data_IF_044012478151
#
_entry.id   IF_044012478151
#
_cell.length_a   1.000
_cell.length_b   1.000
_cell.length_c   1.000
_cell.angle_alpha   90.00
_cell.angle_beta   90.00
_cell.angle_gamma   90.00
#
_symmetry.space_group_name_H-M   'P 1'
#
loop_
_entity.id
_entity.type
_entity.pdbx_description
1 polymer ?
#
# COMPACT_ATOMS: atom_id res chain seq x y z
N UNK A 1 16.89 22.39 45.55
CA UNK A 1 16.41 21.15 46.49
C UNK A 1 15.63 20.68 45.68
N UNK A 2 16.47 18.69 45.28
CA UNK A 2 15.19 17.99 45.27
C UNK A 2 14.37 18.40 43.46
N UNK A 3 14.89 17.50 42.64
CA UNK A 3 15.19 16.24 42.19
C UNK A 3 14.49 15.02 42.37
N UNK A 4 14.23 14.23 40.73
CA UNK A 4 13.99 13.05 40.25
C UNK A 4 12.32 12.73 40.37
N UNK A 5 11.94 12.03 39.43
CA UNK A 5 12.11 11.11 39.01
C UNK A 5 10.95 10.63 37.38
N UNK A 6 11.65 10.44 36.27
CA UNK A 6 11.27 9.25 35.67
C UNK A 6 10.20 8.34 35.62
N UNK A 7 9.97 8.21 34.46
CA UNK A 7 9.20 6.67 34.29
C UNK A 7 9.16 6.27 32.77
N UNK A 8 10.24 5.07 32.10
CA UNK A 8 10.61 4.82 31.05
C UNK A 8 9.65 3.36 30.70
N UNK A 9 9.07 3.21 29.88
CA UNK A 9 8.11 2.74 29.83
C UNK A 9 8.78 1.10 28.36
N UNK A 10 9.66 1.14 28.28
CA UNK A 10 10.44 0.00 27.21
C UNK A 10 9.97 -1.62 27.21
N UNK A 11 8.95 -1.50 26.56
CA UNK A 11 8.93 -3.58 26.10
C UNK A 11 9.78 -3.54 24.76
N UNK A 12 11.10 -4.25 25.20
CA UNK A 12 11.76 -4.91 24.41
C UNK A 12 11.68 -6.51 24.43
N UNK A 13 11.95 -6.68 23.47
CA UNK A 13 12.24 -8.12 23.19
C UNK A 13 11.46 -9.79 23.99
N UNK A 14 11.14 -10.55 23.06
CA UNK A 14 11.36 -11.94 23.16
C UNK A 14 11.57 -12.39 21.56
N UNK A 15 12.78 -12.82 21.66
CA UNK A 15 13.69 -13.45 20.53
C UNK A 15 13.04 -15.14 20.95
N UNK A 16 13.00 -16.14 19.72
CA UNK A 16 12.60 -17.01 19.79
C UNK A 16 12.84 -18.05 18.36
N UNK A 17 13.65 -18.37 17.91
CA UNK A 17 14.37 -19.14 16.61
C UNK A 17 13.98 -20.81 16.69
N UNK A 18 14.01 -21.37 15.31
CA UNK A 18 13.89 -22.41 15.12
C UNK A 18 12.41 -23.33 15.56
N UNK A 19 11.77 -23.89 14.30
CA UNK A 19 11.30 -25.03 14.14
C UNK A 19 11.38 -25.44 12.81
N UNK A 20 11.76 -26.28 12.49
CA UNK A 20 12.30 -27.49 11.31
C UNK A 20 10.81 -28.47 11.43
N UNK A 21 9.98 -29.00 10.75
CA UNK A 21 9.48 -29.95 10.38
C UNK A 21 8.46 -30.17 9.37
N UNK A 22 8.24 -30.85 8.23
CA UNK A 22 7.97 -31.90 7.75
C UNK A 22 6.70 -32.39 7.43
N UNK A 23 6.36 -32.07 6.01
CA UNK A 23 5.46 -33.51 5.52
C UNK A 23 5.53 -34.60 6.00
N UNK A 24 4.25 -35.00 6.56
CA UNK A 24 3.49 -36.49 6.66
C UNK A 24 2.24 -36.84 6.58
N UNK A 25 1.23 -37.23 6.27
CA UNK A 25 0.43 -37.40 6.86
C UNK A 25 0.51 -38.79 6.39
N UNK A 26 -0.23 -39.70 7.37
CA UNK A 26 -0.83 -40.79 6.79
C UNK A 26 0.28 -42.07 6.23
N UNK A 27 0.29 -42.94 7.47
CA UNK A 27 0.41 -44.25 6.60
C UNK A 27 -0.09 -45.25 7.03
N UNK A 28 -0.23 -46.00 6.37
CA UNK A 28 -0.93 -47.28 6.13
C UNK A 28 -0.62 -48.94 5.10
N UNK A 29 0.18 -49.08 5.61
CA UNK A 29 0.41 -50.84 5.40
C UNK A 29 -0.66 -51.27 6.28
N UNK A 30 -0.66 -53.18 5.54
CA UNK A 30 0.45 -53.98 5.36
C UNK A 30 0.22 -55.14 4.49
N UNK A 31 0.63 -56.17 4.61
CA UNK A 31 2.09 -56.66 3.92
C UNK A 31 2.08 -57.73 2.80
N UNK A 32 3.55 -58.32 2.33
CA UNK A 32 3.93 -59.44 1.70
C UNK A 32 4.13 -59.69 0.52
N UNK A 33 5.13 -59.52 -0.02
CA UNK A 33 5.96 -61.12 -0.28
C UNK A 33 7.26 -60.65 -1.03
N UNK A 34 8.69 -61.60 -0.73
CA UNK A 34 9.51 -61.76 -1.38
C UNK A 34 9.38 -62.52 -2.69
N UNK A 35 10.69 -62.10 -3.42
CA UNK A 35 11.32 -63.27 -4.32
C UNK A 35 12.40 -62.00 -5.22
N UNK A 36 13.80 -63.00 -5.27
CA UNK A 36 14.89 -62.87 -5.75
C UNK A 36 14.94 -63.36 -6.84
N UNK A 37 15.47 -62.90 -7.99
CA UNK A 37 16.43 -63.67 -9.21
C UNK A 37 17.09 -62.86 -10.10
N UNK A 38 18.05 -62.42 -10.57
CA UNK A 38 19.17 -63.00 -10.64
C UNK A 38 19.04 -62.77 -12.40
N UNK A 39 20.36 -62.79 -13.13
CA UNK A 39 20.86 -63.28 -14.52
C UNK A 39 20.56 -62.29 -15.66
N UNK A 40 21.52 -61.87 -16.46
CA UNK A 40 22.45 -62.33 -17.17
C UNK A 40 22.90 -61.47 -18.53
N UNK A 41 24.51 -61.15 -18.18
CA UNK A 41 25.13 -60.69 -19.58
C UNK A 41 24.83 -60.42 -20.41
N UNK A 42 24.89 -58.97 -21.18
CA UNK A 42 26.24 -58.26 -22.01
C UNK A 42 26.80 -59.34 -23.16
N UNK A 43 27.19 -58.84 -24.61
CA UNK A 43 27.24 -57.43 -25.05
C UNK A 43 27.13 -58.33 -26.47
N UNK A 44 26.83 -57.02 -27.92
CA UNK A 44 27.79 -57.41 -29.62
C UNK A 44 28.11 -56.12 -29.99
N UNK A 45 28.91 -55.54 -30.32
CA UNK A 45 29.33 -54.85 -31.09
C UNK A 45 29.30 -54.49 -32.55
N UNK A 46 29.45 -53.89 -33.35
CA UNK A 46 30.08 -53.38 -34.44
C UNK A 46 28.59 -52.61 -35.35
N UNK A 47 29.04 -51.67 -36.48
CA UNK A 47 30.11 -50.83 -36.94
C UNK A 47 29.47 -49.38 -37.34
N UNK A 48 30.56 -48.41 -37.36
CA UNK A 48 30.60 -47.33 -38.53
C UNK A 48 29.38 -46.66 -39.17
N UNK A 49 29.09 -44.94 -38.85
CA UNK A 49 29.32 -44.21 -39.88
C UNK A 49 28.75 -43.30 -39.25
N UNK A 50 29.86 -42.35 -39.65
CA UNK A 50 29.66 -40.21 -39.26
C UNK A 50 28.77 -39.78 -39.20
N UNK A 51 28.49 -38.53 -38.72
CA UNK A 51 26.85 -37.97 -38.85
C UNK A 51 27.27 -37.18 -38.05
N UNK A 52 28.05 -36.22 -38.25
CA UNK A 52 28.04 -34.93 -37.68
C UNK A 52 27.04 -33.26 -38.05
N UNK A 53 26.52 -33.40 -36.95
CA UNK A 53 25.69 -32.30 -37.27
C UNK A 53 25.70 -32.05 -35.40
N UNK A 54 26.75 -31.35 -35.00
CA UNK A 54 26.95 -30.64 -34.36
C UNK A 54 25.44 -29.24 -33.94
N UNK A 55 24.31 -30.16 -33.49
CA UNK A 55 23.31 -28.69 -32.54
C UNK A 55 24.51 -28.11 -32.07
N UNK A 56 24.67 -26.22 -33.16
CA UNK A 56 24.80 -25.10 -32.46
C UNK A 56 24.34 -24.55 -30.86
N UNK A 57 24.51 -25.73 -29.77
CA UNK A 57 24.25 -25.36 -28.47
C UNK A 57 24.41 -23.66 -28.38
N UNK A 58 23.56 -23.08 -28.76
CA UNK A 58 23.61 -21.30 -28.44
C UNK A 58 24.72 -21.10 -26.93
N UNK A 59 26.01 -20.44 -27.24
CA UNK A 59 26.73 -20.83 -25.55
C UNK A 59 25.59 -19.56 -25.29
N UNK A 60 25.44 -20.12 -23.87
CA UNK A 60 24.21 -19.34 -23.18
C UNK A 60 24.95 -18.22 -22.77
N UNK A 61 25.04 -17.23 -23.09
CA UNK A 61 25.59 -15.86 -22.61
C UNK A 61 25.78 -15.56 -21.36
N UNK A 62 27.09 -15.08 -20.91
CA UNK A 62 27.37 -15.04 -19.18
C UNK A 62 26.30 -13.77 -18.96
N UNK A 63 25.62 -14.04 -17.90
CA UNK A 63 24.48 -13.27 -17.30
C UNK A 63 25.26 -11.53 -17.15
N UNK A 64 25.53 -11.09 -17.81
CA UNK A 64 25.77 -9.76 -17.25
C UNK A 64 25.57 -9.35 -15.89
N UNK A 65 26.43 -8.88 -15.68
CA UNK A 65 26.27 -7.54 -13.83
C UNK A 65 25.83 -6.49 -13.84
N UNK A 66 24.79 -6.26 -13.28
CA UNK A 66 24.72 -4.74 -13.11
C UNK A 66 25.63 -4.06 -12.68
N UNK A 67 26.18 -2.86 -13.46
CA UNK A 67 26.97 -1.88 -12.88
C UNK A 67 26.45 -0.48 -12.91
N UNK A 68 27.12 0.49 -12.48
CA UNK A 68 26.83 1.93 -11.63
C UNK A 68 25.82 2.47 -12.75
N UNK A 69 26.71 2.10 -14.30
CA UNK A 69 26.29 2.85 -15.27
C UNK A 69 24.46 2.35 -15.67
N UNK A 70 24.16 1.11 -15.03
CA UNK A 70 22.92 0.72 -15.37
C UNK A 70 21.80 0.98 -14.59
N UNK A 71 22.18 1.15 -13.50
CA UNK A 71 21.22 1.73 -12.24
C UNK A 71 20.48 2.71 -12.27
N UNK A 72 21.45 3.92 -13.39
CA UNK A 72 20.08 4.88 -13.74
C UNK A 72 18.99 4.36 -14.35
N UNK A 73 19.10 3.71 -15.92
CA UNK A 73 18.43 3.32 -16.69
C UNK A 73 17.25 1.91 -15.96
N UNK A 74 18.20 1.52 -14.86
CA UNK A 74 17.34 0.56 -13.79
C UNK A 74 16.27 1.29 -13.31
N UNK A 75 16.74 2.31 -12.54
CA UNK A 75 15.67 3.16 -11.73
C UNK A 75 14.49 3.93 -12.60
N UNK A 76 14.90 4.54 -13.59
CA UNK A 76 14.20 5.33 -14.36
C UNK A 76 13.11 3.93 -15.13
N UNK A 77 13.23 2.77 -15.70
CA UNK A 77 12.46 1.83 -15.90
C UNK A 77 11.84 1.08 -14.35
N UNK A 78 12.01 1.49 -13.20
CA UNK A 78 11.22 0.97 -12.71
C UNK A 78 10.40 2.10 -11.94
N UNK A 79 10.78 2.96 -12.26
CA UNK A 79 10.01 4.79 -11.81
C UNK A 79 8.77 4.46 -12.57
N UNK A 80 8.72 4.01 -14.06
CA UNK A 80 7.87 4.25 -15.26
C UNK A 80 6.91 3.22 -15.12
N UNK A 81 7.52 1.94 -14.39
CA UNK A 81 6.33 1.14 -14.15
C UNK A 81 6.45 0.45 -12.70
N UNK A 82 6.20 1.43 -11.41
CA UNK A 82 6.38 1.08 -10.28
C UNK A 82 5.77 -0.38 -10.10
N UNK A 83 6.96 -1.33 -9.57
CA UNK A 83 6.08 -2.39 -9.02
C UNK A 83 5.03 -2.43 -7.64
N UNK A 84 5.38 -1.50 -6.87
CA UNK A 84 4.21 -1.09 -5.85
C UNK A 84 2.89 -0.71 -5.41
N UNK A 85 3.03 -0.39 -7.13
CA UNK A 85 1.51 -0.20 -7.53
C UNK A 85 0.56 -1.20 -7.84
N UNK A 86 1.02 -2.71 -8.15
CA UNK A 86 0.34 -3.51 -8.72
C UNK A 86 0.31 -4.70 -7.11
N UNK A 87 -0.61 -5.35 -7.65
CA UNK A 87 -1.27 -6.51 -6.30
C UNK A 87 -0.17 -7.61 -7.22
N UNK A 88 0.20 -8.30 -5.77
CA UNK A 88 1.52 -9.27 -5.39
C UNK A 88 1.32 -10.34 -6.32
N UNK A 89 0.19 -10.63 -6.86
CA UNK A 89 -0.01 -12.01 -7.72
C UNK A 89 0.53 -11.40 -9.56
N UNK A 90 0.76 -9.97 -9.67
CA UNK A 90 0.51 -9.16 -10.96
C UNK A 90 2.11 -8.59 -10.95
N UNK A 91 3.25 -8.48 -9.47
CA UNK A 91 4.23 -7.71 -9.09
C UNK A 91 5.43 -8.45 -10.25
N UNK A 92 5.58 -9.96 -10.12
CA UNK A 92 6.18 -10.80 -11.01
C UNK A 92 6.41 -10.64 -12.76
N UNK A 93 5.02 -10.06 -13.05
CA UNK A 93 5.00 -10.16 -14.51
C UNK A 93 5.34 -8.60 -14.76
N UNK A 94 4.97 -7.78 -13.95
CA UNK A 94 5.68 -6.60 -13.79
C UNK A 94 7.58 -6.06 -13.91
N UNK A 95 7.86 -7.06 -13.08
CA UNK A 95 9.34 -6.99 -13.10
C UNK A 95 10.08 -7.54 -14.34
N UNK A 96 9.28 -8.07 -14.85
CA UNK A 96 9.75 -9.31 -16.40
C UNK A 96 10.11 -8.35 -16.82
N UNK A 97 8.63 -7.43 -17.25
CA UNK A 97 8.34 -6.58 -18.67
C UNK A 97 9.51 -5.00 -17.96
N UNK A 98 9.87 -4.82 -17.02
CA UNK A 98 11.21 -3.91 -16.85
C UNK A 98 12.33 -4.78 -17.03
N UNK A 99 12.27 -5.65 -16.92
CA UNK A 99 14.01 -6.48 -17.34
C UNK A 99 13.80 -6.53 -19.08
N UNK A 100 12.98 -6.80 -19.60
CA UNK A 100 12.70 -6.73 -20.99
C UNK A 100 13.01 -5.60 -21.60
N UNK A 101 12.47 -4.50 -21.07
CA UNK A 101 12.96 -2.88 -21.01
C UNK A 101 14.34 -2.43 -21.02
N UNK A 102 14.61 -2.46 -19.91
CA UNK A 102 15.84 -2.59 -19.65
C UNK A 102 16.83 -3.47 -20.89
N UNK A 103 16.62 -4.45 -20.75
CA UNK A 103 17.75 -5.21 -21.57
C UNK A 103 17.97 -4.81 -23.04
N UNK A 104 16.46 -4.67 -23.70
CA UNK A 104 16.20 -3.58 -25.13
C UNK A 104 17.07 -2.58 -24.94
N UNK A 105 16.31 -1.83 -23.95
CA UNK A 105 17.23 -0.23 -24.19
C UNK A 105 19.21 -0.02 -24.21
N UNK A 106 19.46 -1.10 -23.57
CA UNK A 106 21.36 -0.87 -23.03
C UNK A 106 21.64 -2.11 -23.48
N UNK A 107 21.28 -3.01 -24.58
CA UNK A 107 21.90 -4.23 -25.08
C UNK A 107 22.41 -5.19 -24.30
N UNK A 108 21.48 -5.42 -23.09
CA UNK A 108 21.99 -6.22 -22.02
C UNK A 108 21.30 -7.67 -22.29
N UNK A 109 21.94 -8.28 -20.96
CA UNK A 109 20.60 -9.89 -20.86
C UNK A 109 20.87 -9.82 -18.77
N UNK A 110 19.98 -8.94 -18.23
CA UNK A 110 19.76 -9.45 -17.08
C UNK A 110 18.35 -10.00 -16.47
N UNK A 111 18.24 -10.94 -15.59
CA UNK A 111 17.49 -10.94 -14.90
C UNK A 111 16.53 -10.90 -14.51
N UNK A 112 15.16 -10.65 -14.06
CA UNK A 112 14.56 -9.33 -13.40
C UNK A 112 14.20 -9.82 -11.99
N UNK A 113 15.06 -11.04 -11.59
CA UNK A 113 15.39 -11.13 -10.26
C UNK A 113 16.83 -9.83 -9.76
N UNK A 114 17.80 -9.87 -10.42
CA UNK A 114 18.93 -9.28 -10.62
C UNK A 114 18.02 -8.03 -10.58
N UNK A 115 17.49 -7.25 -11.23
CA UNK A 115 16.53 -6.10 -11.41
C UNK A 115 16.13 -5.81 -10.08
N UNK A 116 15.11 -6.80 -9.63
CA UNK A 116 14.72 -6.25 -8.33
C UNK A 116 15.65 -6.65 -7.04
N UNK A 117 16.43 -6.93 -7.17
CA UNK A 117 17.54 -6.78 -5.55
C UNK A 117 18.37 -5.99 -5.97
N UNK A 118 19.08 -5.71 -6.76
CA UNK A 118 19.67 -4.31 -7.18
C UNK A 118 18.93 -3.11 -6.75
N UNK A 119 17.62 -3.11 -7.24
CA UNK A 119 16.85 -1.89 -7.08
C UNK A 119 16.61 -1.69 -5.51
N UNK A 120 16.16 -2.97 -4.70
CA UNK A 120 15.91 -3.16 -3.60
C UNK A 120 17.52 -2.71 -2.32
N UNK A 121 18.63 -3.11 -3.00
CA UNK A 121 19.98 -2.88 -2.52
C UNK A 121 19.96 -1.46 -2.38
N UNK A 122 19.68 -0.93 -3.46
CA UNK A 122 19.90 0.59 -3.99
C UNK A 122 19.20 1.05 -3.04
N UNK A 123 17.69 0.89 -2.97
CA UNK A 123 16.90 1.84 -1.73
C UNK A 123 17.38 1.56 -0.18
N UNK A 124 17.82 0.52 0.04
CA UNK A 124 18.41 -0.18 1.41
C UNK A 124 19.21 1.25 1.46
N UNK A 125 20.76 1.64 0.98
CA UNK A 125 21.83 1.85 0.93
C UNK A 125 21.70 3.84 0.60
N UNK A 126 20.22 3.57 0.07
CA UNK A 126 19.86 5.13 0.10
C UNK A 126 19.41 5.76 1.87
N UNK A 127 18.41 4.53 1.89
CA UNK A 127 17.64 4.82 3.33
C UNK A 127 18.82 5.59 4.31
N UNK A 128 19.75 4.07 4.22
CA UNK A 128 21.15 4.42 5.69
C UNK A 128 21.63 5.83 5.22
N UNK A 129 21.80 6.44 4.15
CA UNK A 129 22.59 7.37 4.09
C UNK A 129 21.80 9.01 4.62
N UNK A 130 20.52 8.42 3.92
CA UNK A 130 19.56 9.54 4.16
C UNK A 130 19.49 9.81 5.76
N UNK A 131 19.55 8.83 6.34
CA UNK A 131 19.03 8.96 8.27
C UNK A 131 20.55 9.14 8.17
N UNK A 132 22.00 9.16 7.74
CA UNK A 132 22.86 9.47 8.18
C UNK A 132 22.76 11.39 7.93
N UNK A 133 22.63 11.24 7.00
CA UNK A 133 22.68 13.00 6.34
C UNK A 133 21.37 13.85 7.09
N UNK A 134 20.59 13.34 7.75
CA UNK A 134 19.53 14.17 8.80
C UNK A 134 20.11 14.02 10.22
N UNK A 135 21.14 13.11 10.43
CA UNK A 135 21.48 13.04 11.61
C UNK A 135 22.75 13.39 12.05
N UNK A 136 23.74 13.95 10.63
CA UNK A 136 24.59 14.81 10.96
C UNK A 136 24.30 16.16 10.03
N UNK A 137 23.76 16.93 10.85
CA UNK A 137 22.57 18.17 10.70
C UNK A 137 24.18 18.90 10.89
N UNK A 138 24.77 19.86 9.73
CA UNK A 138 25.11 20.48 9.40
C UNK A 138 26.53 20.43 8.45
N UNK A 139 26.68 19.23 7.90
CA UNK A 139 27.42 18.63 6.57
C UNK A 139 26.43 18.76 5.44
N UNK A 140 26.83 19.30 4.16
CA UNK A 140 26.07 19.01 3.16
C UNK A 140 25.60 18.38 2.50
N UNK A 141 24.26 18.37 2.20
CA UNK A 141 23.77 16.69 1.72
C UNK A 141 24.49 16.38 -0.12
N UNK A 142 25.02 15.53 0.54
CA UNK A 142 25.81 14.64 -1.07
C UNK A 142 24.70 14.04 -1.93
N UNK A 143 24.26 14.99 -2.89
CA UNK A 143 23.19 14.60 -3.69
C UNK A 143 24.26 13.18 -4.85
N UNK A 144 23.84 12.40 -5.12
CA UNK A 144 24.24 10.98 -5.79
C UNK A 144 23.42 11.59 -7.11
N UNK A 145 24.31 11.42 -8.12
CA UNK A 145 23.09 11.41 -9.69
C UNK A 145 21.62 10.62 -9.46
N UNK A 146 21.55 9.57 -8.88
CA UNK A 146 20.60 8.42 -8.48
C UNK A 146 19.49 9.43 -7.27
N UNK A 147 19.98 10.24 -6.94
CA UNK A 147 19.12 10.57 -5.43
C UNK A 147 17.89 10.91 -5.61
N UNK A 148 17.47 11.94 -7.04
CA UNK A 148 16.37 11.71 -7.75
C UNK A 148 15.40 10.98 -7.46
N UNK A 149 15.66 9.91 -8.34
CA UNK A 149 15.44 8.51 -8.73
C UNK A 149 14.49 7.73 -7.56
N UNK A 150 15.79 7.86 -6.48
CA UNK A 150 15.65 6.56 -5.56
C UNK A 150 14.46 7.27 -4.18
N UNK A 151 14.55 9.32 -3.91
CA UNK A 151 13.47 9.65 -3.37
C UNK A 151 12.32 9.41 -4.30
N UNK A 152 11.99 9.58 -5.27
CA UNK A 152 10.41 9.36 -5.77
C UNK A 152 10.11 7.83 -5.32
N UNK A 153 10.79 6.99 -5.59
CA UNK A 153 10.79 5.29 -5.40
C UNK A 153 10.52 5.36 -3.99
N UNK A 154 11.19 5.34 -2.80
CA UNK A 154 11.01 5.52 -1.64
C UNK A 154 9.57 6.29 -1.40
N UNK A 155 9.39 7.18 -1.99
CA UNK A 155 7.86 7.74 -1.52
C UNK A 155 6.66 7.06 -2.17
N UNK A 156 6.89 6.52 -3.70
CA UNK A 156 5.84 5.12 -4.23
C UNK A 156 5.68 4.25 -3.02
N UNK A 157 6.64 4.02 -2.79
CA UNK A 157 6.49 2.10 -1.75
C UNK A 157 5.89 3.07 -0.91
N UNK A 158 6.36 3.97 0.09
CA UNK A 158 5.66 4.42 1.31
C UNK A 158 4.11 4.20 1.00
N UNK A 159 3.96 5.53 -0.61
CA UNK A 159 2.71 5.69 -0.28
C UNK A 159 1.68 3.85 -0.55
N UNK A 160 2.27 3.22 -1.29
CA UNK A 160 1.69 1.60 -1.50
C UNK A 160 1.64 0.97 -0.25
N UNK A 161 2.56 1.10 0.44
CA UNK A 161 2.16 0.51 1.70
C UNK A 161 1.14 1.03 2.42
N UNK A 162 0.86 2.63 2.72
CA UNK A 162 0.06 2.97 3.56
C UNK A 162 -1.57 2.85 2.80
N UNK A 163 -1.51 2.39 1.62
CA UNK A 163 -2.65 2.34 0.34
C UNK A 163 -3.06 0.69 1.24
N UNK A 164 -1.90 0.14 1.00
CA UNK A 164 -2.12 -1.66 1.36
C UNK A 164 -2.89 -2.00 2.77
N UNK A 165 -1.98 -1.13 3.70
CA UNK A 165 -2.77 -0.71 5.20
C UNK A 165 -4.06 -0.21 5.60
N UNK A 166 -4.31 0.46 4.64
CA UNK A 166 -5.90 1.36 4.42
C UNK A 166 -6.82 0.48 3.82
N UNK A 167 -6.58 -0.40 3.19
CA UNK A 167 -7.69 -1.45 2.06
C UNK A 167 -7.63 -2.83 3.35
N UNK A 168 -6.73 -2.96 4.30
CA UNK A 168 -6.84 -3.84 5.21
C UNK A 168 -7.43 -3.41 6.46
N UNK A 169 -7.29 -2.34 6.87
CA UNK A 169 -8.31 -1.70 8.05
C UNK A 169 -9.55 -1.61 7.40
N UNK A 170 -10.15 -1.19 6.43
CA UNK A 170 -11.32 -1.15 5.78
C UNK A 170 -12.17 -2.48 5.59
N UNK A 171 -10.91 -3.73 5.23
CA UNK A 171 -11.78 -4.85 5.12
C UNK A 171 -12.01 -5.29 6.88
N UNK A 172 -11.18 -4.87 7.90
CA UNK A 172 -11.39 -5.46 8.95
C UNK A 172 -12.27 -4.35 9.56
N UNK A 173 -13.22 -3.62 9.18
CA UNK A 173 -13.90 -2.33 10.04
C UNK A 173 -15.26 -3.00 9.62
N UNK A 174 -15.41 -3.54 8.07
CA UNK A 174 -16.38 -3.95 7.51
C UNK A 174 -16.86 -5.64 8.06
N UNK A 175 -15.53 -6.10 8.65
CA UNK A 175 -15.95 -7.58 8.89
C UNK A 175 -16.44 -6.73 10.17
N UNK A 176 -16.18 -6.25 11.28
CA UNK A 176 -16.32 -6.03 11.92
C UNK A 176 -18.02 -5.21 12.54
N UNK A 177 -18.30 -4.28 10.83
CA UNK A 177 -19.86 -4.02 11.38
C UNK A 177 -20.54 -5.20 10.73
N UNK A 178 -20.48 -5.84 10.33
CA UNK A 178 -21.32 -7.11 9.74
C UNK A 178 -21.53 -8.01 10.85
N UNK A 179 -20.51 -8.34 12.13
CA UNK A 179 -20.49 -9.08 13.19
C UNK A 179 -21.23 -8.22 14.28
N UNK A 180 -20.98 -6.58 14.00
CA UNK A 180 -22.03 -6.19 15.22
C UNK A 180 -23.55 -6.13 14.66
N UNK A 181 -24.05 -6.10 13.84
CA UNK A 181 -25.44 -5.56 12.86
C UNK A 181 -25.56 -7.69 13.40
N UNK A 182 -25.43 -8.48 12.98
CA UNK A 182 -25.50 -10.17 13.13
C UNK A 182 -25.51 -10.23 15.13
N UNK A 183 -24.81 -9.43 15.65
CA UNK A 183 -25.36 -9.16 17.37
C UNK A 183 -26.34 -8.68 17.72
N UNK A 184 -26.73 -7.55 17.19
CA UNK A 184 -27.79 -6.69 17.23
C UNK A 184 -29.26 -7.17 17.31
N UNK A 185 -28.86 -7.99 15.55
CA UNK A 185 -30.59 -8.96 15.01
C UNK A 185 -30.37 -9.90 16.18
N UNK A 186 -29.76 -10.88 16.45
CA UNK A 186 -29.50 -11.58 18.21
C UNK A 186 -30.68 -10.78 19.01
N UNK A 187 -29.94 -10.12 19.49
CA UNK A 187 -30.40 -9.38 20.71
C UNK A 187 -31.56 -8.77 20.55
N UNK A 188 -32.32 -8.31 19.83
CA UNK A 188 -33.04 -7.65 19.21
C UNK A 188 -34.70 -8.62 19.13
N UNK A 189 -33.88 -10.23 18.51
CA UNK A 189 -34.87 -11.31 18.66
C UNK A 189 -34.66 -11.74 19.92
N UNK A 190 -33.88 -11.68 21.01
CA UNK A 190 -34.02 -12.07 22.62
C UNK A 190 -34.93 -11.13 23.01
N UNK A 191 -34.49 -9.96 22.51
CA UNK A 191 -35.86 -8.79 23.39
C UNK A 191 -37.47 -9.86 22.81
N UNK A 192 -37.86 -9.62 21.80
CA UNK A 192 -38.74 -10.14 21.18
C UNK A 192 -39.46 -11.33 21.58
N UNK A 193 -38.25 -12.20 21.92
CA UNK A 193 -38.72 -13.93 22.66
C UNK A 193 -39.00 -13.23 24.21
N UNK A 194 -38.30 -12.33 24.80
CA UNK A 194 -38.31 -12.01 26.20
C UNK A 194 -40.03 -11.55 26.41
N UNK A 195 -40.06 -10.32 25.45
CA UNK A 195 -41.25 -9.63 26.02
C UNK A 195 -42.92 -10.47 25.63
N UNK A 196 -42.26 -11.64 24.88
CA UNK A 196 -43.69 -12.87 24.61
C UNK A 196 -43.66 -13.76 25.71
N UNK A 197 -42.43 -14.04 26.30
CA UNK A 197 -42.47 -15.15 27.86
C UNK A 197 -42.99 -14.22 28.59
N UNK A 198 -42.27 -13.22 28.92
CA UNK A 198 -42.90 -12.58 29.90
C UNK A 198 -44.63 -11.82 29.66
N UNK A 199 -44.79 -12.04 28.89
CA UNK A 199 -46.51 -11.54 28.32
C UNK A 199 -47.34 -12.93 28.65
N UNK A 200 -46.73 -14.28 28.43
CA UNK A 200 -47.22 -15.66 28.68
C UNK A 200 -47.07 -15.85 30.13
N UNK A 201 -46.39 -15.24 31.32
CA UNK A 201 -46.37 -15.52 32.40
C UNK A 201 -47.14 -14.60 33.61
N UNK A 202 -47.54 -12.94 32.92
CA UNK A 202 -47.94 -12.13 33.76
C UNK A 202 -49.83 -12.44 33.65
N UNK A 203 -50.39 -13.88 33.52
CA UNK A 203 -51.74 -14.39 33.56
C UNK A 203 -51.84 -15.53 34.33
N UNK A 204 -52.01 -15.79 35.42
CA UNK A 204 -52.84 -17.16 35.68
C UNK A 204 -53.94 -17.83 35.21
N UNK A 205 -54.08 -17.51 33.48
CA UNK A 205 -55.73 -17.90 32.89
C UNK A 205 -54.39 -17.65 31.11
N UNK A 206 -55.00 -19.09 31.03
CA UNK A 206 -54.60 -19.21 29.21
C UNK A 206 -54.85 -18.39 27.98
N UNK A 207 -55.31 -16.36 28.21
CA UNK A 207 -55.91 -16.01 27.61
C UNK A 207 -54.91 -15.82 26.54
N UNK A 208 -54.83 -15.53 25.37
CA UNK A 208 -54.56 -14.74 24.33
C UNK A 208 -53.64 -13.55 24.35
N UNK A 209 -52.66 -13.10 24.02
CA UNK A 209 -51.95 -11.91 24.64
C UNK A 209 -52.95 -10.72 24.07
N UNK A 210 -53.34 -9.46 24.89
CA UNK A 210 -54.24 -8.38 24.69
C UNK A 210 -53.78 -7.55 23.49
N UNK A 211 -54.33 -7.64 22.41
CA UNK A 211 -54.03 -7.36 21.39
C UNK A 211 -53.92 -5.56 21.63
N UNK A 212 -52.64 -4.78 21.10
CA UNK A 212 -52.62 -3.63 20.64
C UNK A 212 -53.64 -3.03 20.14
N UNK A 213 -54.03 -1.97 21.46
CA UNK A 213 -54.92 -1.50 20.67
C UNK A 213 -54.96 -0.39 19.16
N UNK A 214 -55.47 -0.61 18.36
CA UNK A 214 -55.02 -0.22 16.51
C UNK A 214 -54.54 1.40 17.18
N UNK A 215 -55.36 2.15 17.65
CA UNK A 215 -54.89 3.71 17.57
C UNK A 215 -53.54 3.70 18.33
N UNK A 216 -53.11 3.09 19.54
CA UNK A 216 -51.22 2.95 20.07
C UNK A 216 -50.42 2.72 19.36
N UNK A 217 -50.71 1.52 18.01
CA UNK A 217 -50.05 1.42 17.13
C UNK A 217 -49.79 2.37 15.72
N UNK A 218 -50.46 2.73 15.41
CA UNK A 218 -50.89 4.30 14.77
C UNK A 218 -50.23 5.25 15.62
N UNK A 219 -50.57 5.99 16.61
CA UNK A 219 -49.54 6.84 17.33
C UNK A 219 -47.84 6.56 16.86
N UNK A 220 -47.51 5.29 17.26
CA UNK A 220 -46.51 4.69 17.21
C UNK A 220 -45.83 4.82 15.75
N UNK A 221 -46.46 4.83 14.41
CA UNK A 221 -46.13 4.97 13.29
C UNK A 221 -46.06 6.33 13.17
N UNK A 222 -46.76 7.08 13.66
CA UNK A 222 -46.59 8.35 13.65
C UNK A 222 -45.50 9.37 14.12
N UNK A 223 -45.29 8.81 15.21
CA UNK A 223 -44.07 9.31 16.23
C UNK A 223 -42.79 9.10 15.66
N UNK A 224 -42.37 7.54 15.26
CA UNK A 224 -41.05 7.00 14.06
C UNK A 224 -41.55 8.20 12.88
N UNK A 225 -42.42 8.35 12.48
CA UNK A 225 -42.41 9.20 10.76
C UNK A 225 -41.74 10.29 11.17
N UNK A 226 -42.34 11.29 12.25
CA UNK A 226 -42.24 12.62 12.71
C UNK A 226 -40.33 12.82 13.05
N UNK A 227 -40.06 11.46 13.86
CA UNK A 227 -38.55 11.70 14.21
C UNK A 227 -37.83 11.21 12.76
N UNK A 228 -38.15 10.48 12.11
CA UNK A 228 -37.30 10.18 10.48
C UNK A 228 -37.24 11.59 10.07
N UNK A 229 -38.18 12.28 10.21
CA UNK A 229 -38.14 13.50 9.40
C UNK A 229 -37.38 14.56 9.88
N UNK A 230 -37.46 14.31 11.18
CA UNK A 230 -36.48 15.51 12.14
C UNK A 230 -34.69 14.94 12.08
N UNK A 231 -34.92 13.82 12.07
CA UNK A 231 -33.54 12.89 11.38
C UNK A 231 -32.77 13.47 9.91
N UNK A 232 -33.66 13.07 9.00
CA UNK A 232 -33.51 13.99 7.83
C UNK A 232 -33.08 15.09 7.79
N UNK A 233 -33.77 16.26 8.34
CA UNK A 233 -33.66 17.69 8.25
C UNK A 233 -32.66 17.96 9.21
N UNK A 234 -32.10 17.20 10.37
CA UNK A 234 -30.28 17.63 10.52
C UNK A 234 -29.43 17.27 9.52
N UNK A 235 -29.75 16.40 9.16
CA UNK A 235 -28.60 15.47 8.12
C UNK A 235 -28.54 16.57 6.56
N UNK A 236 -29.39 17.21 6.62
CA UNK A 236 -29.73 18.31 5.41
C UNK A 236 -28.67 19.21 5.93
N UNK A 237 -28.97 19.79 7.05
CA UNK A 237 -28.73 20.93 7.93
C UNK A 237 -27.29 20.61 7.67
N UNK A 238 -26.70 19.68 8.58
CA UNK A 238 -25.24 19.51 8.81
C UNK A 238 -24.48 19.47 6.97
N UNK A 239 -25.31 18.54 6.27
CA UNK A 239 -24.63 18.95 4.91
C UNK A 239 -24.97 20.47 4.06
N UNK A 240 -25.56 20.86 4.17
CA UNK A 240 -25.62 22.75 3.98
C UNK A 240 -24.54 22.90 4.78
N UNK A 241 -23.75 23.12 6.40
CA UNK A 241 -23.14 23.89 6.57
C UNK A 241 -21.79 23.38 5.79
N UNK A 242 -21.75 22.02 6.08
CA UNK A 242 -20.13 21.41 5.37
C UNK A 242 -19.76 21.92 3.93
N UNK A 243 -21.04 22.01 2.97
CA UNK A 243 -20.75 22.94 1.64
C UNK A 243 -20.54 24.29 1.80
N UNK A 244 -21.16 25.12 2.57
CA UNK A 244 -20.61 26.62 2.98
C UNK A 244 -19.53 26.25 3.26
N UNK A 245 -18.79 25.96 4.92
CA UNK A 245 -17.37 25.79 5.37
C UNK A 245 -16.66 25.86 3.88
N UNK A 246 -16.90 24.56 2.83
CA UNK A 246 -16.43 24.13 2.02
C UNK A 246 -15.62 25.51 0.88
N UNK A 247 -16.84 26.18 0.37
CA UNK A 247 -16.71 27.25 -0.30
C UNK A 247 -16.17 28.35 0.61
N UNK A 248 -16.41 28.82 2.08
CA UNK A 248 -15.60 29.66 2.78
C UNK A 248 -13.90 28.77 2.53
N UNK A 249 -13.61 28.33 2.80
CA UNK A 249 -12.21 27.86 2.41
C UNK A 249 -11.26 28.23 0.91
N UNK A 250 -11.87 27.78 0.28
CA UNK A 250 -12.06 27.86 -1.78
C UNK A 250 -11.65 29.66 -1.74
N UNK A 251 -12.65 30.18 -0.91
CA UNK A 251 -12.87 31.46 -0.52
C UNK A 251 -11.27 31.90 -0.50
N UNK A 252 -10.99 31.71 0.93
CA UNK A 252 -9.74 31.88 1.41
C UNK A 252 -8.61 31.55 0.45
N UNK A 253 -8.06 30.01 0.14
CA UNK A 253 -7.70 30.07 -0.93
C UNK A 253 -7.27 31.36 -2.26
N UNK A 254 -8.45 31.25 -2.90
CA UNK A 254 -8.28 32.45 -3.82
C UNK A 254 -7.91 33.65 -3.05
N UNK A 255 -8.42 34.47 -2.07
CA UNK A 255 -7.98 35.35 -1.65
C UNK A 255 -5.98 35.58 -0.95
N UNK A 256 -5.86 34.37 -0.80
CA UNK A 256 -4.44 34.16 -0.28
C UNK A 256 -3.62 33.94 -1.73
N UNK A 257 -4.11 33.45 -3.24
CA UNK A 257 -3.38 33.32 -4.59
C UNK A 257 -3.12 34.78 -4.91
N UNK A 258 -4.31 35.21 -4.98
CA UNK A 258 -4.82 36.81 -5.30
C UNK A 258 -3.61 37.72 -4.24
N UNK A 259 -3.70 37.68 -2.93
CA UNK A 259 -2.22 38.58 -2.52
C UNK A 259 -1.06 38.22 -2.76
N UNK A 260 -0.56 37.00 -2.73
CA UNK A 260 0.33 36.39 -4.03
C UNK A 260 0.71 37.11 -5.07
N UNK A 261 -0.21 36.61 -5.97
CA UNK A 261 -0.24 37.50 -7.09
C UNK A 261 0.46 38.67 -7.42
N UNK A 262 -0.43 39.46 -6.84
CA UNK A 262 0.10 41.36 -6.51
C UNK A 262 0.93 41.53 -5.56
N UNK A 263 2.18 40.36 -4.49
CA UNK A 263 3.06 40.40 -4.67
C UNK A 263 3.97 40.65 -5.51
N UNK A 264 3.85 39.46 -6.11
CA UNK A 264 4.64 39.09 -7.72
C UNK A 264 4.77 40.11 -8.37
N UNK A 265 3.36 40.67 -8.69
CA UNK A 265 2.96 41.78 -9.81
C UNK A 265 4.03 43.25 -9.32
N UNK A 266 4.12 43.57 -8.11
CA UNK A 266 4.67 44.69 -7.29
C UNK A 266 6.43 44.76 -7.73
N UNK A 267 6.74 43.19 -7.27
CA UNK A 267 8.03 43.17 -7.07
C UNK A 267 8.75 43.06 -8.93
N UNK A 268 7.93 42.44 -9.58
CA UNK A 268 8.14 42.43 -11.43
C UNK A 268 8.27 43.86 -12.00
N UNK A 269 7.45 45.04 -11.19
CA UNK A 269 7.21 46.20 -11.87
C UNK A 269 8.26 47.12 -11.14
N UNK A 270 8.84 46.83 -10.12
CA UNK A 270 10.02 47.20 -9.08
C UNK A 270 11.56 47.08 -9.81
N UNK A 271 11.20 45.47 -9.96
CA UNK A 271 12.56 44.70 -11.28
C UNK A 271 12.94 45.75 -12.22
N UNK A 272 11.58 45.55 -12.88
CA UNK A 272 11.32 46.53 -14.33
C UNK A 272 12.02 47.89 -14.25
N UNK A 273 11.61 48.59 -13.56
CA UNK A 273 11.56 50.39 -13.24
C UNK A 273 13.09 50.17 -12.69
N UNK A 274 14.10 49.78 -11.70
CA UNK A 274 15.49 49.44 -11.82
C UNK A 274 16.26 48.93 -13.25
N UNK A 275 15.81 47.81 -13.62
CA UNK A 275 16.15 47.77 -14.87
C UNK A 275 16.27 49.10 -16.20
N UNK A 276 15.35 49.79 -16.15
CA UNK A 276 15.10 50.91 -17.02
C UNK A 276 15.84 51.84 -16.83
N UNK A 277 16.61 52.50 -15.25
CA UNK A 277 16.89 52.97 -14.69
C UNK A 277 18.62 52.87 -15.06
N UNK A 278 19.30 51.17 -14.63
CA UNK A 278 20.21 51.03 -15.05
C UNK A 278 20.74 51.44 -16.81
N UNK A 279 19.74 50.76 -17.00
CA UNK A 279 19.95 51.01 -19.06
C UNK A 279 20.25 52.61 -19.17
N UNK A 280 19.16 53.69 -18.69
CA UNK A 280 19.42 54.92 -18.56
C UNK A 280 20.86 54.98 -18.03
N UNK A 281 21.95 54.84 -16.94
CA UNK A 281 22.64 55.17 -16.76
C UNK A 281 23.49 54.81 -17.46
N UNK A 282 23.82 53.60 -17.95
CA UNK A 282 24.72 52.48 -18.41
C UNK A 282 24.73 53.70 -19.95
N UNK A 283 23.58 54.49 -20.65
CA UNK A 283 23.24 54.92 -22.16
C UNK A 283 24.07 56.24 -21.87
N UNK A 284 23.90 56.87 -20.50
CA UNK A 284 24.62 57.95 -20.14
C UNK A 284 26.04 57.95 -19.97
N UNK A 285 26.84 56.90 -19.57
CA UNK A 285 28.10 56.74 -19.61
C UNK A 285 28.67 56.15 -20.74
N UNK A 286 28.27 56.17 -21.97
CA UNK A 286 28.77 55.86 -23.35
C UNK A 286 28.69 57.11 -23.94
N UNK A 287 28.31 58.18 -23.55
CA UNK A 287 28.12 59.16 -24.47
C UNK A 287 29.47 60.19 -24.26
#
# INVERSE_FOLDING_TARGET
MADSSESDGSIGDLLGDDATASLQLGQVDPPLLSANAAGVHQPDLSDDEEGESCEEVSATEPRSRINASADKSLLAEVLSTPPFAFDRKAVTGVWKGISNRLNQSISANFSFRACRDRTSLLLRQYAVRKKRNEGASGTSHVHTYNHHFLEQLEQLKNAGATQNQARKNHAATKTLELETAGQRLMQAAEEMYSIREANCWSGNNGGKPKRRHLSALLEKEQEEAAECRRLEEMKVGLHREELQLRRDELEQQRHQHELLHEQIKQQAAQTESLLKLLTAAICEENK
#
